data_IF_561111105367
#
_entry.id   IF_561111105367
#
_cell.length_a   1.000
_cell.length_b   1.000
_cell.length_c   1.000
_cell.angle_alpha   90.00
_cell.angle_beta   90.00
_cell.angle_gamma   90.00
#
_symmetry.space_group_name_H-M   'P 1'
#
loop_
_entity.id
_entity.type
_entity.pdbx_description
1 polymer ?
#
# COMPACT_ATOMS: atom_id res chain seq x y z
N UNK A 1 -12.91 -14.12 -7.39
CA UNK A 1 -12.41 -13.16 -7.65
C UNK A 1 -11.75 -12.72 -5.95
N UNK A 2 -10.68 -11.67 -6.44
CA UNK A 2 -10.53 -10.98 -5.19
C UNK A 2 -10.42 -9.59 -5.70
N UNK A 3 -10.46 -8.51 -4.68
CA UNK A 3 -9.65 -7.05 -4.36
C UNK A 3 -8.85 -7.27 -5.66
N UNK A 4 -7.58 -7.72 -5.62
CA UNK A 4 -6.09 -7.14 -6.32
C UNK A 4 -6.31 -7.50 -7.68
N UNK A 5 -7.23 -8.96 -7.99
CA UNK A 5 -7.25 -9.43 -9.17
C UNK A 5 -8.48 -8.62 -9.94
N UNK A 6 -9.50 -8.03 -9.05
CA UNK A 6 -10.24 -6.86 -10.36
C UNK A 6 -9.67 -5.75 -10.21
N UNK A 7 -8.85 -5.40 -9.35
CA UNK A 7 -7.87 -4.32 -9.97
C UNK A 7 -6.65 -4.71 -10.97
N UNK A 8 -6.17 -5.69 -10.63
CA UNK A 8 -5.54 -6.09 -11.95
C UNK A 8 -6.50 -5.90 -13.60
N UNK A 9 -7.47 -6.30 -13.03
CA UNK A 9 -8.79 -6.35 -14.46
C UNK A 9 -9.14 -5.04 -15.13
N UNK A 10 -9.31 -4.13 -14.06
CA UNK A 10 -9.52 -2.91 -14.06
C UNK A 10 -8.18 -1.85 -14.92
N UNK A 11 -7.40 -2.09 -14.78
CA UNK A 11 -5.72 -2.20 -14.90
C UNK A 11 -5.66 -2.02 -16.26
N UNK A 12 -5.96 -3.65 -16.59
CA UNK A 12 -5.92 -4.14 -18.04
C UNK A 12 -7.18 -3.67 -19.21
N UNK A 13 -7.84 -3.62 -18.44
CA UNK A 13 -9.43 -2.90 -19.23
C UNK A 13 -9.58 -1.20 -19.92
N UNK A 14 -8.52 -0.38 -18.62
CA UNK A 14 -9.01 0.79 -19.12
C UNK A 14 -7.59 1.12 -20.25
N UNK A 15 -6.59 0.36 -19.96
CA UNK A 15 -5.50 0.79 -21.29
C UNK A 15 -5.47 2.00 -21.56
N UNK A 16 -4.87 2.54 -20.49
CA UNK A 16 -4.88 4.24 -20.55
C UNK A 16 -3.04 4.49 -19.75
N UNK A 17 -2.37 4.91 -20.88
CA UNK A 17 -0.89 5.45 -19.69
C UNK A 17 -1.25 6.26 -18.66
N UNK A 18 -2.26 7.19 -18.61
CA UNK A 18 -2.43 8.44 -17.69
C UNK A 18 -3.08 7.22 -16.39
N UNK A 19 -2.95 6.04 -16.16
CA UNK A 19 -3.57 5.42 -15.01
C UNK A 19 -2.50 5.03 -14.48
N UNK A 20 -2.28 4.84 -13.27
CA UNK A 20 -1.64 4.32 -12.12
C UNK A 20 -1.34 3.03 -12.15
N UNK A 21 -2.82 2.50 -12.60
CA UNK A 21 -4.01 1.34 -12.72
C UNK A 21 -2.90 0.35 -14.12
N UNK A 22 -3.08 1.43 -15.30
CA UNK A 22 -2.40 0.29 -16.35
C UNK A 22 -1.01 -0.14 -16.13
N UNK A 23 -0.40 1.01 -15.19
CA UNK A 23 1.46 0.73 -15.15
C UNK A 23 1.59 -0.41 -14.04
N UNK A 24 0.46 -0.12 -13.00
CA UNK A 24 0.70 -1.43 -11.90
C UNK A 24 0.24 -2.76 -12.64
N UNK A 25 -0.85 -3.07 -13.66
CA UNK A 25 -1.55 -4.45 -14.50
C UNK A 25 0.06 -4.54 -14.98
N UNK A 26 0.86 -3.64 -15.52
CA UNK A 26 1.95 -4.30 -17.00
C UNK A 26 3.00 -4.39 -16.31
N UNK A 27 3.10 -3.94 -15.01
CA UNK A 27 5.04 -4.41 -14.41
C UNK A 27 4.33 -5.53 -13.24
N UNK A 28 3.55 -6.10 -13.29
CA UNK A 28 2.89 -7.05 -12.56
C UNK A 28 3.11 -6.97 -11.11
N UNK A 29 2.80 -5.36 -10.75
CA UNK A 29 2.59 -4.85 -9.41
C UNK A 29 1.17 -5.12 -8.99
N UNK A 30 1.26 -5.46 -7.51
CA UNK A 30 -0.39 -5.75 -7.40
C UNK A 30 -0.59 -4.79 -6.11
N UNK A 31 -1.74 -4.78 -6.27
CA UNK A 31 -2.72 -3.44 -5.46
C UNK A 31 -3.82 -4.14 -4.94
N UNK A 32 -3.40 -3.95 -3.53
CA UNK A 32 -3.98 -4.40 -2.42
C UNK A 32 -5.34 -3.94 -2.06
N UNK A 33 -6.72 -3.92 -2.02
CA UNK A 33 -7.70 -3.30 -1.53
C UNK A 33 -8.87 -4.06 -0.62
N UNK A 34 -9.00 -4.22 0.57
CA UNK A 34 -9.25 -4.61 1.27
C UNK A 34 -10.85 -4.37 1.34
N UNK A 35 -11.46 -3.18 1.41
CA UNK A 35 -12.24 -2.48 1.38
C UNK A 35 -12.61 -1.80 0.03
N UNK A 36 -12.71 -2.42 -1.13
CA UNK A 36 -13.28 -2.72 -2.56
C UNK A 36 -14.43 -1.66 -2.43
N UNK A 37 -15.22 -1.85 -1.97
CA UNK A 37 -16.56 -2.19 -1.62
C UNK A 37 -17.08 -0.31 -1.48
N UNK A 38 -15.99 0.25 -0.50
CA UNK A 38 -16.24 1.65 0.09
C UNK A 38 -16.16 2.83 -1.03
N UNK A 39 -16.71 2.58 -1.94
CA UNK A 39 -16.66 3.89 -3.16
C UNK A 39 -17.57 3.67 -4.33
N UNK A 40 -17.41 4.27 -4.85
CA UNK A 40 -18.47 4.30 -6.52
C UNK A 40 -18.40 2.59 -7.05
N UNK A 41 -17.22 2.28 -6.72
CA UNK A 41 -16.99 0.70 -7.73
C UNK A 41 -17.86 -0.23 -6.73
N UNK A 42 -18.20 0.20 -5.59
CA UNK A 42 -18.83 -0.78 -4.78
C UNK A 42 -20.97 -0.40 -5.17
N UNK A 43 -21.08 0.95 -5.55
CA UNK A 43 -22.34 0.81 -6.27
C UNK A 43 -22.40 0.78 -7.69
N UNK A 44 -21.54 0.05 -8.72
CA UNK A 44 -21.65 -0.65 -9.11
C UNK A 44 -22.05 -2.39 -9.34
N UNK A 45 -21.22 -2.67 -8.51
CA UNK A 45 -20.75 -3.83 -7.73
C UNK A 45 -22.41 -4.22 -7.08
N UNK A 46 -23.16 -3.09 -6.53
CA UNK A 46 -24.18 -3.23 -5.77
C UNK A 46 -25.46 -3.92 -7.15
N UNK A 47 -24.99 -2.79 -7.96
CA UNK A 47 -26.24 -2.47 -9.25
C UNK A 47 -26.05 -3.67 -10.15
N UNK A 48 -24.80 -4.14 -9.95
CA UNK A 48 -24.40 -5.32 -10.93
C UNK A 48 -25.06 -6.82 -10.32
N UNK A 49 -24.96 -6.88 -9.13
CA UNK A 49 -25.37 -7.99 -8.11
C UNK A 49 -26.69 -8.24 -8.37
N UNK A 50 -27.43 -7.05 -8.48
CA UNK A 50 -29.00 -6.84 -8.60
C UNK A 50 -29.63 -7.31 -9.65
N UNK A 51 -28.85 -7.32 -10.80
CA UNK A 51 -29.04 -7.63 -12.13
C UNK A 51 -28.49 -9.24 -12.52
N UNK A 52 -27.09 -9.28 -11.81
CA UNK A 52 -26.72 -10.66 -12.29
C UNK A 52 -25.67 -11.06 -11.20
N UNK A 53 -26.55 -11.69 -10.49
CA UNK A 53 -26.08 -12.31 -9.25
C UNK A 53 -24.96 -13.09 -9.22
N UNK A 54 -24.11 -13.44 -8.40
CA UNK A 54 -22.73 -14.44 -8.32
C UNK A 54 -21.36 -13.97 -8.43
N UNK A 55 -21.12 -12.75 -8.43
CA UNK A 55 -20.32 -12.26 -8.04
C UNK A 55 -19.38 -12.29 -7.13
N UNK A 56 -18.76 -12.89 -6.95
CA UNK A 56 -18.09 -13.44 -5.26
C UNK A 56 -16.43 -12.46 -5.05
N UNK A 57 -16.19 -11.71 -4.30
CA UNK A 57 -15.16 -11.06 -4.18
C UNK A 57 -14.59 -11.51 -2.99
N UNK A 58 -13.36 -12.27 -2.29
CA UNK A 58 -12.86 -13.04 -1.72
C UNK A 58 -11.90 -12.29 -1.16
N UNK A 59 -11.92 -11.47 0.30
CA UNK A 59 -10.98 -10.93 0.58
C UNK A 59 -9.66 -11.79 1.43
N UNK A 60 -10.00 -12.90 1.71
CA UNK A 60 -9.33 -13.90 2.40
C UNK A 60 -8.27 -14.82 1.49
N UNK A 61 -8.35 -14.61 0.59
CA UNK A 61 -6.91 -15.06 -0.81
C UNK A 61 -6.25 -13.92 -0.85
N UNK A 62 -7.07 -12.62 -0.93
CA UNK A 62 -5.98 -11.41 -0.62
C UNK A 62 -5.42 -10.99 0.67
N UNK A 63 -5.54 -11.02 1.70
CA UNK A 63 -4.47 -11.18 2.85
C UNK A 63 -3.67 -12.49 2.94
N UNK A 64 -3.89 -13.51 2.15
CA UNK A 64 -2.70 -14.50 2.16
C UNK A 64 -2.03 -14.19 1.16
N UNK A 65 -1.96 -13.51 -0.33
CA UNK A 65 -1.28 -12.89 -0.96
C UNK A 65 -0.26 -11.62 -0.67
N UNK A 66 -0.72 -10.85 -0.02
CA UNK A 66 -0.03 -9.41 0.68
C UNK A 66 0.93 -10.12 1.81
N UNK A 67 0.38 -11.02 2.91
CA UNK A 67 1.11 -11.65 3.54
C UNK A 67 2.34 -12.52 3.30
N UNK A 68 1.86 -13.02 2.60
CA UNK A 68 2.98 -14.60 1.80
C UNK A 68 3.54 -13.28 0.69
N UNK A 69 3.65 -11.96 -0.05
CA UNK A 69 4.55 -11.47 -0.02
C UNK A 69 5.78 -10.68 1.07
N UNK A 70 5.33 -10.55 2.08
CA UNK A 70 6.16 -9.96 2.83
C UNK A 70 6.79 -10.98 3.79
N UNK A 71 6.13 -12.12 3.81
CA UNK A 71 7.22 -13.47 4.48
C UNK A 71 7.81 -13.81 3.33
N UNK A 72 7.74 -14.19 2.12
CA UNK A 72 8.83 -14.80 1.59
C UNK A 72 9.64 -13.34 0.91
N UNK A 73 10.01 -12.41 1.38
CA UNK A 73 10.66 -11.50 0.80
C UNK A 73 11.69 -11.96 1.34
N UNK A 74 11.84 -12.63 3.03
CA UNK A 74 13.26 -13.40 3.15
C UNK A 74 13.86 -13.96 2.28
N UNK A 75 15.28 -13.72 2.24
CA UNK A 75 16.04 -13.02 3.10
C UNK A 75 16.02 -11.18 2.74
N UNK A 76 15.69 -10.88 1.33
CA UNK A 76 15.68 -9.21 1.45
C UNK A 76 14.67 -8.99 2.01
N UNK A 77 15.22 -7.06 2.53
CA UNK A 77 14.45 -6.53 2.92
C UNK A 77 13.20 -5.75 2.82
N UNK A 78 12.25 -5.35 3.56
CA UNK A 78 11.02 -4.84 3.48
C UNK A 78 11.42 -3.68 3.68
N UNK A 79 10.61 -2.33 2.69
CA UNK A 79 10.77 -0.98 3.28
C UNK A 79 9.04 -0.27 3.32
N UNK A 80 8.94 0.34 3.98
CA UNK A 80 7.11 0.93 3.99
C UNK A 80 7.45 2.27 3.48
N UNK A 81 6.57 2.81 2.57
CA UNK A 81 6.04 4.28 1.99
C UNK A 81 4.65 4.67 2.28
N UNK A 82 3.85 4.94 3.72
CA UNK A 82 2.81 5.39 3.77
C UNK A 82 2.20 6.73 4.04
N UNK A 83 1.59 6.99 2.90
CA UNK A 83 0.96 8.26 2.80
C UNK A 83 -0.59 8.07 3.15
N UNK A 84 -0.66 8.85 4.27
CA UNK A 84 -1.58 8.86 5.50
C UNK A 84 -2.16 7.94 6.27
N UNK A 85 -3.34 7.70 6.85
CA UNK A 85 -3.43 6.54 7.83
C UNK A 85 -4.40 5.25 7.74
N UNK A 86 -4.93 5.04 8.51
CA UNK A 86 -6.36 4.03 7.87
C UNK A 86 -6.42 2.82 7.77
N UNK A 87 -6.89 2.03 7.01
CA UNK A 87 -6.87 0.67 6.67
C UNK A 87 -5.31 0.54 5.48
N UNK A 88 -5.08 1.17 4.79
CA UNK A 88 -3.92 1.06 4.38
C UNK A 88 -2.36 1.19 4.88
N UNK A 89 -2.51 1.66 5.97
CA UNK A 89 -1.47 1.66 7.17
C UNK A 89 -1.24 0.46 7.72
N UNK A 90 -2.70 0.59 8.36
CA UNK A 90 -2.66 -0.89 8.99
C UNK A 90 -2.33 -2.51 7.94
N UNK A 91 -2.79 -2.36 7.11
CA UNK A 91 -2.58 -3.57 6.01
C UNK A 91 -1.33 -3.62 5.69
N UNK A 92 -0.49 -2.85 5.24
CA UNK A 92 1.00 -3.01 5.40
C UNK A 92 1.54 -3.13 6.13
N UNK A 93 1.37 -2.19 7.28
CA UNK A 93 2.50 -3.08 8.61
C UNK A 93 2.02 -3.90 9.18
N UNK A 94 1.08 -4.98 9.25
CA UNK A 94 0.17 -5.94 9.65
C UNK A 94 0.77 -7.28 8.58
N UNK A 95 1.04 -6.86 7.18
CA UNK A 95 1.88 -7.81 6.71
C UNK A 95 3.54 -7.84 6.89
N UNK A 96 4.14 -6.99 6.95
CA UNK A 96 4.97 -7.32 8.07
C UNK A 96 5.72 -7.68 9.32
N UNK A 97 4.32 -7.68 10.19
CA UNK A 97 4.26 -8.45 11.38
C UNK A 97 4.78 -9.62 10.93
N UNK A 98 4.39 -10.66 10.51
CA UNK A 98 4.29 -11.81 9.89
C UNK A 98 6.23 -12.50 9.52
N UNK A 99 6.93 -11.25 9.22
CA UNK A 99 8.11 -11.41 9.16
C UNK A 99 8.94 -11.12 10.16
N UNK A 100 9.02 -10.15 11.41
CA UNK A 100 9.11 -9.74 12.29
C UNK A 100 9.17 -8.50 11.83
N UNK A 101 8.65 -7.75 11.21
CA UNK A 101 8.80 -6.24 11.12
C UNK A 101 9.78 -6.02 9.99
N UNK A 102 9.01 -4.83 9.73
CA UNK A 102 9.96 -3.89 7.96
C UNK A 102 11.27 -3.13 8.45
N UNK A 103 11.91 -3.68 7.61
CA UNK A 103 13.50 -2.94 7.73
C UNK A 103 13.60 -1.61 7.69
N UNK A 104 12.81 -0.51 7.09
CA UNK A 104 12.49 0.75 6.77
C UNK A 104 11.17 0.84 6.63
N UNK A 105 11.28 2.29 7.38
CA UNK A 105 9.54 2.76 7.78
C UNK A 105 9.88 4.16 7.22
N UNK A 106 8.80 4.81 6.65
CA UNK A 106 8.62 6.05 6.38
C UNK A 106 7.12 7.14 6.07
N UNK A 107 6.25 7.37 7.53
CA UNK A 107 4.92 8.01 7.54
C UNK A 107 5.04 9.27 6.90
N UNK A 108 4.08 9.39 6.07
CA UNK A 108 3.74 10.94 5.94
C UNK A 108 2.16 11.16 6.18
N UNK A 109 1.93 11.79 7.08
CA UNK A 109 0.56 12.21 7.44
C UNK A 109 0.18 13.02 8.57
N UNK A 110 -0.97 13.70 8.77
CA UNK A 110 -1.59 14.47 9.47
C UNK A 110 -1.91 14.40 10.90
N UNK A 111 -1.86 13.30 10.94
CA UNK A 111 -2.54 12.69 12.38
C UNK A 111 -1.87 12.64 13.76
N UNK A 112 -2.60 13.34 14.82
CA UNK A 112 -1.34 13.22 15.82
C UNK A 112 -1.76 12.17 16.97
N UNK A 113 -1.09 11.49 17.74
CA UNK A 113 -1.25 10.40 18.74
C UNK A 113 -2.26 10.74 19.52
N UNK A 114 -2.76 11.56 20.28
CA UNK A 114 -3.60 11.70 21.34
C UNK A 114 -4.88 11.24 21.49
N UNK A 115 -5.36 10.68 20.47
CA UNK A 115 -6.01 10.25 20.03
C UNK A 115 -6.71 8.77 20.30
N UNK A 116 -5.12 7.94 20.42
CA UNK A 116 -5.03 7.01 20.41
C UNK A 116 -5.28 6.01 19.27
N UNK A 117 -5.77 6.96 17.72
CA UNK A 117 -5.43 6.20 16.96
C UNK A 117 -4.44 5.20 15.96
N UNK A 118 -4.54 4.30 15.46
CA UNK A 118 -3.40 3.24 14.41
C UNK A 118 -3.29 4.35 13.79
N UNK A 119 -4.20 5.58 12.85
CA UNK A 119 -3.60 6.81 11.94
C UNK A 119 -2.70 7.65 12.71
N UNK A 120 -3.16 8.02 13.77
CA UNK A 120 -2.19 9.20 14.33
C UNK A 120 -0.52 8.26 15.45
N UNK A 121 -0.41 6.64 15.74
CA UNK A 121 0.27 5.90 16.21
C UNK A 121 2.01 6.89 15.74
N UNK A 122 2.55 7.32 16.61
CA UNK A 122 4.23 6.87 16.51
C UNK A 122 4.77 6.02 15.59
N UNK A 123 5.91 5.67 14.83
CA UNK A 123 6.56 4.25 14.12
C UNK A 123 6.89 3.72 15.47
N UNK A 124 7.38 3.90 16.54
CA UNK A 124 7.93 3.49 17.59
C UNK A 124 6.79 2.49 18.29
N UNK A 125 5.39 2.78 18.44
CA UNK A 125 4.12 1.95 18.63
C UNK A 125 4.07 0.90 17.62
N UNK A 126 4.29 1.22 16.68
CA UNK A 126 4.16 -0.32 15.38
C UNK A 126 5.50 -1.16 15.22
N UNK A 127 6.74 -0.59 16.50
CA UNK A 127 8.04 -1.51 16.73
C UNK A 127 7.28 -2.40 17.95
N UNK A 128 6.61 -1.80 18.62
CA UNK A 128 6.12 -2.91 19.85
C UNK A 128 5.29 -4.00 19.66
N UNK A 129 4.75 -4.05 18.22
CA UNK A 129 3.80 -4.78 17.99
C UNK A 129 4.50 -5.81 17.11
N UNK A 130 5.97 -5.47 16.76
CA UNK A 130 6.81 -6.23 15.91
C UNK A 130 6.31 -6.10 14.26
N UNK A 131 5.52 -5.09 13.88
CA UNK A 131 5.25 -4.27 12.46
C UNK A 131 6.29 -3.68 12.17
N UNK A 132 7.56 -3.10 12.71
CA UNK A 132 8.79 -2.51 12.60
C UNK A 132 9.85 -3.60 12.87
N UNK A 133 11.01 -3.37 12.62
CA UNK A 133 11.83 -3.75 13.53
C UNK A 133 12.22 -2.87 14.54
N UNK A 134 12.91 -3.32 15.38
CA UNK A 134 13.66 -2.92 16.71
C UNK A 134 15.06 -1.74 16.42
N UNK A 135 15.70 -2.74 15.01
CA UNK A 135 17.00 -2.28 14.72
C UNK A 135 16.65 -1.31 13.76
N UNK A 136 15.25 -0.92 13.36
CA UNK A 136 14.78 0.08 11.98
C UNK A 136 15.15 1.46 12.50
N UNK A 137 15.51 2.49 11.23
CA UNK A 137 15.25 3.87 11.71
C UNK A 137 14.09 4.32 11.11
N UNK A 138 13.05 3.99 11.82
CA UNK A 138 11.61 4.65 11.28
C UNK A 138 11.85 6.17 11.17
N UNK A 139 10.90 6.95 10.35
CA UNK A 139 10.93 8.40 10.32
C UNK A 139 9.38 8.61 10.00
N UNK A 140 8.52 9.91 10.82
CA UNK A 140 7.06 10.35 10.82
C UNK A 140 7.11 11.83 10.63
N UNK A 141 6.66 12.09 9.09
CA UNK A 141 6.63 13.39 8.60
C UNK A 141 5.23 13.98 9.32
N UNK A 142 5.20 14.74 10.07
CA UNK A 142 3.73 15.60 10.11
C UNK A 142 3.83 16.72 9.14
N UNK A 143 3.31 16.35 7.88
CA UNK A 143 2.86 16.85 6.39
C UNK A 143 1.49 16.59 5.68
N UNK A 144 0.61 17.52 5.27
CA UNK A 144 0.06 17.45 3.88
C UNK A 144 1.18 16.26 2.80
N UNK A 145 0.75 14.86 2.49
CA UNK A 145 1.28 14.27 1.65
C UNK A 145 1.32 14.86 0.16
N UNK A 146 0.68 16.29 -0.21
CA UNK A 146 0.53 17.15 -1.42
C UNK A 146 1.85 17.32 -1.41
N UNK A 147 2.55 18.03 0.21
CA UNK A 147 3.35 19.02 -0.24
C UNK A 147 4.92 18.55 0.18
N UNK A 148 4.93 17.08 1.04
CA UNK A 148 6.19 16.13 0.90
C UNK A 148 6.46 14.95 0.49
N UNK A 149 5.17 14.49 -0.50
CA UNK A 149 5.76 13.70 -1.31
C UNK A 149 6.40 13.86 -2.71
N UNK A 150 5.80 14.99 -3.30
CA UNK A 150 6.67 15.29 -4.44
C UNK A 150 8.08 15.42 -4.17
N UNK A 151 8.60 15.98 -3.14
CA UNK A 151 10.06 16.71 -2.78
C UNK A 151 10.55 15.26 -2.58
N UNK A 152 9.80 14.33 -1.93
CA UNK A 152 10.29 13.12 -1.60
C UNK A 152 10.60 12.72 -2.97
N UNK A 153 9.84 12.13 -3.52
CA UNK A 153 10.13 11.77 -5.21
C UNK A 153 11.09 12.48 -6.19
N UNK A 154 11.11 13.64 -5.86
CA UNK A 154 12.34 14.70 -6.94
C UNK A 154 13.71 14.16 -5.84
N UNK A 155 13.66 13.84 -4.65
CA UNK A 155 15.53 13.91 -3.70
C UNK A 155 15.45 12.38 -3.88
N UNK A 156 14.81 11.29 -4.08
CA UNK A 156 14.83 9.64 -4.19
C UNK A 156 14.81 9.29 -5.73
N UNK A 157 13.05 8.67 -5.93
CA UNK A 157 13.25 8.05 -6.80
C UNK A 157 13.59 8.59 -8.21
N UNK A 158 13.40 9.89 -8.68
CA UNK A 158 12.99 10.68 -10.13
C UNK A 158 15.09 11.12 -10.13
N UNK A 159 15.74 10.96 -9.17
CA UNK A 159 16.91 11.29 -9.38
C UNK A 159 17.54 10.41 -9.27
N UNK A 160 17.60 8.66 -8.79
CA UNK A 160 17.93 7.51 -8.97
C UNK A 160 17.50 7.48 -10.34
N UNK A 161 16.51 7.32 -11.10
CA UNK A 161 15.84 7.23 -12.93
C UNK A 161 16.70 8.11 -13.55
N UNK A 162 16.95 9.37 -13.17
CA UNK A 162 18.31 10.36 -14.27
C UNK A 162 19.16 9.72 -14.35
N UNK A 163 19.92 9.91 -13.18
CA UNK A 163 21.39 8.97 -12.71
C UNK A 163 21.74 7.52 -13.81
N UNK A 164 20.50 6.97 -13.48
CA UNK A 164 20.76 5.44 -14.30
C UNK A 164 20.49 5.99 -15.82
N UNK A 165 20.07 6.76 -16.28
CA UNK A 165 19.60 6.74 -17.52
C UNK A 165 20.76 7.43 -18.28
N UNK A 166 21.50 8.11 -17.54
CA UNK A 166 22.91 9.54 -17.97
C UNK A 166 23.70 8.25 -17.89
N UNK A 167 24.27 7.38 -17.55
CA UNK A 167 25.24 5.90 -17.59
C UNK A 167 24.83 5.04 -18.80
N UNK A 168 23.89 5.37 -19.16
CA UNK A 168 23.48 4.14 -20.61
C UNK A 168 23.75 5.89 -21.71
#
# INVERSE_FOLDING_TARGET
WTPSKVIARLGKEINDESSYLYWAYKNNIPVYCPALTDGSLGDMLFCHAVRNPGLIIDIVQDIRLINGEAIHASPRKTGVIILGGGLPKHHICNANMFRNGADYAVYINTAQEFDGSDSGAQPDEAVSWGKIKGSAKPVKVHCDATIAFPLLVAATFARRSHSANSTN
#
